data_IF_371104492557
#
_entry.id   IF_371104492557
#
_cell.length_a   1.000
_cell.length_b   1.000
_cell.length_c   1.000
_cell.angle_alpha   90.00
_cell.angle_beta   90.00
_cell.angle_gamma   90.00
#
_symmetry.space_group_name_H-M   'P 1'
#
loop_
_entity.id
_entity.type
_entity.pdbx_description
1 polymer ?
#
# COMPACT_ATOMS: atom_id res chain seq x y z
N UNK A 1 7.34 0.82 -10.84
CA UNK A 1 6.31 1.60 -10.15
C UNK A 1 6.41 1.26 -8.87
N UNK A 2 5.51 0.55 -8.06
CA UNK A 2 5.82 0.22 -6.52
C UNK A 2 7.01 0.49 -5.85
N UNK A 3 8.18 -0.11 -6.01
CA UNK A 3 9.35 0.23 -5.58
C UNK A 3 10.26 1.67 -5.44
N UNK A 4 9.83 2.40 -7.12
CA UNK A 4 10.15 3.68 -7.17
C UNK A 4 9.56 4.46 -6.43
N UNK A 5 8.14 4.53 -6.41
CA UNK A 5 7.26 4.89 -5.48
C UNK A 5 7.81 4.82 -3.68
N UNK A 6 7.98 4.12 -3.73
CA UNK A 6 8.10 3.63 -1.85
C UNK A 6 10.04 4.15 -1.94
N UNK A 7 10.65 4.02 -2.97
CA UNK A 7 12.08 4.75 -2.42
C UNK A 7 12.04 6.16 -2.58
N UNK A 8 10.50 6.99 -3.63
CA UNK A 8 10.36 8.50 -3.66
C UNK A 8 9.89 8.62 -2.19
N UNK A 9 9.28 8.32 -1.43
CA UNK A 9 8.92 8.63 -0.51
C UNK A 9 9.76 8.54 0.51
N UNK A 10 10.34 7.18 0.36
CA UNK A 10 11.10 6.95 1.76
C UNK A 10 12.39 7.92 1.96
N UNK A 11 12.70 8.42 0.42
CA UNK A 11 13.65 9.65 0.83
C UNK A 11 13.22 10.82 0.35
N UNK A 12 11.84 11.43 0.54
CA UNK A 12 11.08 12.43 0.73
C UNK A 12 11.09 12.60 2.46
N UNK A 13 10.75 11.69 2.79
CA UNK A 13 9.85 11.89 4.13
C UNK A 13 10.96 11.42 5.28
N UNK A 14 12.34 10.98 4.81
CA UNK A 14 13.15 10.21 5.80
C UNK A 14 12.53 8.89 6.66
N UNK A 15 11.32 8.59 6.04
CA UNK A 15 10.65 7.35 7.18
C UNK A 15 10.19 6.29 6.13
N UNK A 16 10.86 5.13 6.91
CA UNK A 16 10.26 4.01 5.94
C UNK A 16 8.94 3.23 5.92
N UNK A 17 8.48 3.05 4.64
CA UNK A 17 7.48 2.07 4.93
C UNK A 17 7.51 0.88 5.90
N UNK A 18 6.25 0.69 6.72
CA UNK A 18 6.09 -0.25 7.46
C UNK A 18 4.84 -1.52 7.58
N UNK A 19 3.95 -0.75 7.23
CA UNK A 19 2.62 -1.93 6.66
C UNK A 19 1.93 -1.00 5.07
N UNK A 20 1.40 -1.66 4.58
CA UNK A 20 0.51 -2.07 3.34
C UNK A 20 -0.67 -2.54 3.55
N UNK A 21 -1.88 -1.83 3.50
CA UNK A 21 -3.07 -2.50 3.49
C UNK A 21 -3.61 -1.94 1.98
N UNK A 22 -3.93 -3.18 1.73
CA UNK A 22 -4.37 -3.66 0.22
C UNK A 22 -6.08 -4.32 0.40
N UNK A 23 -6.82 -3.79 -0.73
CA UNK A 23 -8.40 -4.49 -0.84
C UNK A 23 -7.90 -5.77 -1.31
N UNK A 24 -8.85 -6.84 -0.99
CA UNK A 24 -8.43 -8.50 -1.99
C UNK A 24 -9.16 -8.31 -3.31
N UNK A 25 -9.03 -7.15 -3.68
CA UNK A 25 -9.23 -7.15 -5.74
C UNK A 25 -8.04 -7.80 -5.66
N UNK A 26 -8.00 -9.31 -6.62
CA UNK A 26 -7.31 -9.71 -7.04
C UNK A 26 -6.06 -9.65 -7.81
N UNK A 27 -6.30 -8.51 -8.18
CA UNK A 27 -5.14 -7.90 -8.94
C UNK A 27 -3.54 -7.99 -8.22
N UNK A 28 -3.62 -7.57 -6.94
CA UNK A 28 -2.21 -7.60 -6.75
C UNK A 28 -1.71 -8.28 -5.52
N UNK A 29 -2.70 -9.32 -5.53
CA UNK A 29 -2.03 -11.01 -5.22
C UNK A 29 -0.39 -11.69 -6.19
N UNK A 30 -0.15 -10.96 -7.17
CA UNK A 30 1.36 -10.99 -7.39
C UNK A 30 2.51 -11.31 -6.28
N UNK A 31 2.82 -12.90 -6.69
CA UNK A 31 3.95 -13.37 -6.01
C UNK A 31 5.04 -12.59 -5.58
N UNK A 32 5.43 -11.80 -6.61
CA UNK A 32 6.65 -10.74 -6.50
C UNK A 32 6.37 -9.88 -5.55
N UNK A 33 4.87 -9.45 -5.74
CA UNK A 33 5.11 -8.32 -4.82
C UNK A 33 4.97 -8.97 -3.20
N UNK A 34 4.68 -10.00 -2.80
CA UNK A 34 4.72 -10.49 -1.60
C UNK A 34 5.90 -10.50 -1.26
N UNK A 35 6.99 -11.13 -2.03
CA UNK A 35 7.94 -11.09 -2.09
C UNK A 35 9.06 -9.92 -2.01
N UNK A 36 8.39 -8.63 -2.23
CA UNK A 36 9.16 -7.78 -2.47
C UNK A 36 8.66 -6.81 -1.00
N UNK A 37 7.94 -7.18 -0.35
CA UNK A 37 7.53 -6.71 1.07
C UNK A 37 8.10 -7.26 1.59
N UNK A 38 8.22 -8.77 1.85
CA UNK A 38 9.17 -9.97 2.63
C UNK A 38 10.70 -8.81 2.89
N UNK A 39 11.15 -8.87 1.32
CA UNK A 39 12.67 -8.29 1.39
C UNK A 39 12.43 -7.15 2.07
N UNK A 40 11.68 -5.97 1.75
CA UNK A 40 11.42 -5.14 2.07
C UNK A 40 11.17 -4.80 4.01
N UNK A 41 10.75 -5.72 4.22
CA UNK A 41 10.24 -5.97 6.51
C UNK A 41 8.93 -5.15 5.96
N UNK A 42 7.91 -4.88 5.16
CA UNK A 42 6.68 -4.48 5.19
C UNK A 42 5.81 -5.05 5.42
N UNK A 43 5.15 -5.06 6.56
CA UNK A 43 3.98 -6.13 6.53
C UNK A 43 2.74 -5.65 5.90
N UNK A 44 1.96 -6.74 5.41
CA UNK A 44 0.61 -6.62 4.35
C UNK A 44 -0.56 -6.84 5.28
N UNK A 45 -1.22 -6.01 5.14
CA UNK A 45 -2.63 -6.30 5.66
C UNK A 45 -3.47 -6.36 4.09
N UNK A 46 -4.24 -7.79 4.39
CA UNK A 46 -5.16 -7.95 3.12
C UNK A 46 -6.83 -7.58 3.89
N UNK A 47 -7.18 -6.17 3.70
CA UNK A 47 -8.64 -6.33 3.33
C UNK A 47 -9.86 -7.14 2.78
N UNK A 48 -10.23 -8.15 3.65
CA UNK A 48 -11.46 -8.69 3.54
C UNK A 48 -12.03 -7.87 2.12
N UNK A 49 -11.65 -8.34 0.81
CA UNK A 49 -13.16 -7.35 -0.07
C UNK A 49 -14.99 -7.46 0.62
N UNK A 50 -15.32 -5.99 0.64
CA UNK A 50 -16.53 -5.94 1.28
C UNK A 50 -16.52 -5.54 2.89
N UNK A 51 -15.57 -4.73 2.92
CA UNK A 51 -15.75 -3.62 4.28
C UNK A 51 -15.95 -2.01 3.55
N UNK A 52 -17.11 -1.82 3.11
CA UNK A 52 -16.94 -0.74 2.56
C UNK A 52 -16.90 0.83 3.59
N UNK A 53 -16.55 0.83 4.97
CA UNK A 53 -16.13 1.58 6.32
C UNK A 53 -14.82 1.52 5.68
N UNK A 54 -14.01 0.72 5.53
CA UNK A 54 -12.63 0.81 5.15
C UNK A 54 -12.38 1.29 4.21
N UNK A 55 -12.89 0.77 3.00
CA UNK A 55 -12.21 1.04 1.36
C UNK A 55 -12.55 2.52 1.50
N UNK A 56 -13.52 3.15 1.97
CA UNK A 56 -14.02 4.71 2.16
C UNK A 56 -12.63 5.64 2.67
N UNK A 57 -12.41 4.98 3.64
CA UNK A 57 -10.93 5.92 4.27
C UNK A 57 -9.95 5.54 3.64
N UNK A 58 -9.86 4.86 3.46
CA UNK A 58 -8.26 4.49 2.04
C UNK A 58 -8.58 5.07 0.87
N UNK A 59 -9.58 5.17 0.21
CA UNK A 59 -10.01 6.10 -1.08
C UNK A 59 -9.99 7.59 -0.78
N UNK A 60 -10.67 8.03 0.39
CA UNK A 60 -10.85 9.35 0.98
C UNK A 60 -8.94 9.78 1.16
N UNK A 61 -7.98 8.90 1.77
CA UNK A 61 -7.02 9.65 2.40
C UNK A 61 -6.16 9.70 0.81
N UNK A 62 -6.31 8.54 -0.19
CA UNK A 62 -5.60 8.52 -1.44
C UNK A 62 -5.90 9.57 -2.15
N UNK A 63 -6.84 10.25 -2.05
CA UNK A 63 -7.44 10.98 -2.52
C UNK A 63 -7.17 12.45 -2.35
N UNK A 64 -7.41 12.70 -0.73
CA UNK A 64 -6.36 13.88 -0.36
C UNK A 64 -4.83 13.85 -0.61
N UNK A 65 -4.42 12.57 -0.65
CA UNK A 65 -2.58 12.69 -1.19
C UNK A 65 -2.35 12.61 -2.36
N UNK A 66 -3.63 12.46 -3.47
CA UNK A 66 -3.26 12.70 -4.81
C UNK A 66 -3.52 14.36 -5.34
N UNK A 67 -3.97 15.06 -4.47
CA UNK A 67 -4.98 16.56 -4.60
C UNK A 67 -3.75 17.66 -3.96
N UNK A 68 -2.74 17.11 -4.12
CA UNK A 68 -1.83 18.08 -3.38
C UNK A 68 -0.39 17.61 -4.21
#
# INVERSE_FOLDING_TARGET
KFKEWKQLVENQTGRTVKKLTMDNGLEFCNQEFKQLCIESGIARHLTVAETPQQNGLVERMNKTLMDK
#
